data_IF_986195940040
#
_entry.id   IF_986195940040
#
_cell.length_a   1.000
_cell.length_b   1.000
_cell.length_c   1.000
_cell.angle_alpha   90.00
_cell.angle_beta   90.00
_cell.angle_gamma   90.00
#
_symmetry.space_group_name_H-M   'P 1'
#
loop_
_entity.id
_entity.type
_entity.pdbx_description
1 polymer ?
#
# COMPACT_ATOMS: atom_id res chain seq x y z
N UNK A 1 0.69 -13.42 58.23
CA UNK A 1 0.46 -12.57 56.89
C UNK A 1 -1.22 -13.89 56.51
N UNK A 2 -2.76 -13.47 56.54
CA UNK A 2 -3.27 -14.33 56.18
C UNK A 2 -3.92 -15.22 55.03
N UNK A 3 -4.25 -16.12 54.50
CA UNK A 3 -4.15 -16.75 53.54
C UNK A 3 -5.42 -16.12 52.48
N UNK A 4 -5.61 -15.06 53.03
CA UNK A 4 -6.56 -14.02 52.44
C UNK A 4 -5.85 -13.04 50.99
N UNK A 5 -4.51 -12.84 51.26
CA UNK A 5 -3.84 -11.71 50.47
C UNK A 5 -3.40 -12.77 49.11
N UNK A 6 -3.40 -14.14 49.19
CA UNK A 6 -3.31 -14.64 47.67
C UNK A 6 -4.12 -14.66 46.23
N UNK A 7 -4.85 -13.98 46.50
CA UNK A 7 -6.80 -14.10 45.99
C UNK A 7 -6.50 -12.90 44.92
N UNK A 8 -6.08 -11.60 45.35
CA UNK A 8 -6.01 -10.19 44.67
C UNK A 8 -4.76 -9.66 44.22
N UNK A 9 -3.70 -11.08 43.68
CA UNK A 9 -2.65 -10.76 42.42
C UNK A 9 -2.96 -11.74 41.21
N UNK A 10 -4.10 -12.11 41.46
CA UNK A 10 -4.62 -13.04 39.86
C UNK A 10 -5.08 -12.76 38.97
N UNK A 11 -5.99 -11.33 39.30
CA UNK A 11 -7.09 -10.58 39.01
C UNK A 11 -7.23 -8.87 38.29
N UNK A 12 -5.72 -8.92 37.16
CA UNK A 12 -5.32 -7.90 36.57
C UNK A 12 -4.21 -8.41 35.47
N UNK A 13 -4.81 -8.46 34.52
CA UNK A 13 -4.19 -9.13 33.25
C UNK A 13 -4.72 -9.76 32.37
N UNK A 14 -6.42 -10.06 32.25
CA UNK A 14 -7.03 -10.62 30.75
C UNK A 14 -7.55 -9.14 30.56
N UNK A 15 -6.45 -8.26 29.82
CA UNK A 15 -7.35 -7.64 28.05
C UNK A 15 -7.64 -8.71 27.52
N UNK A 16 -9.10 -9.53 27.55
CA UNK A 16 -9.93 -9.31 26.01
C UNK A 16 -10.01 -8.30 25.48
N UNK A 17 -8.71 -7.67 24.43
CA UNK A 17 -8.90 -7.08 23.63
C UNK A 17 -10.55 -7.50 23.17
N UNK A 18 -11.44 -6.92 23.35
CA UNK A 18 -12.77 -6.90 22.64
C UNK A 18 -12.41 -5.91 21.65
N UNK A 19 -11.91 -6.53 20.41
CA UNK A 19 -12.05 -6.44 19.26
C UNK A 19 -13.71 -5.77 18.91
N UNK A 20 -14.41 -5.10 18.98
CA UNK A 20 -15.40 -4.77 18.05
C UNK A 20 -15.61 -5.53 16.61
N UNK A 21 -15.96 -6.83 16.90
CA UNK A 21 -16.03 -7.68 15.82
C UNK A 21 -17.43 -6.66 14.64
N UNK A 22 -16.73 -5.85 13.70
CA UNK A 22 -17.59 -5.48 13.14
C UNK A 22 -18.83 -6.60 12.21
N UNK A 23 -20.09 -5.76 12.50
CA UNK A 23 -21.06 -7.27 12.48
C UNK A 23 -21.15 -7.68 11.09
N UNK A 24 -20.53 -9.13 11.06
CA UNK A 24 -20.70 -9.22 9.45
C UNK A 24 -19.19 -10.10 9.23
N UNK A 25 -18.08 -10.25 9.67
CA UNK A 25 -17.12 -11.13 9.01
C UNK A 25 -16.99 -12.51 9.53
N UNK A 26 -17.67 -13.49 8.77
CA UNK A 26 -18.01 -14.56 9.18
C UNK A 26 -16.13 -15.90 8.99
N UNK A 27 -15.44 -15.00 8.42
CA UNK A 27 -14.13 -16.12 8.18
C UNK A 27 -13.10 -14.93 9.40
N UNK A 28 -13.43 -14.32 10.14
CA UNK A 28 -12.41 -13.20 11.02
C UNK A 28 -11.55 -12.35 10.17
N UNK A 29 -10.28 -11.94 10.60
CA UNK A 29 -9.41 -11.72 9.86
C UNK A 29 -8.66 -12.91 9.15
N UNK A 30 -8.14 -14.21 9.69
CA UNK A 30 -7.49 -14.51 8.69
C UNK A 30 -7.93 -16.33 8.94
N UNK A 31 -8.18 -16.98 8.10
CA UNK A 31 -8.26 -17.99 8.12
C UNK A 31 -7.77 -18.76 6.75
N UNK A 32 -7.08 -20.39 7.31
CA UNK A 32 -6.26 -20.90 5.93
C UNK A 32 -6.63 -22.70 6.74
N UNK A 33 -6.82 -23.33 5.68
CA UNK A 33 -7.58 -24.87 5.30
C UNK A 33 -6.51 -25.23 4.13
N UNK A 34 -5.94 -26.71 4.26
CA UNK A 34 -5.11 -27.03 3.19
C UNK A 34 -5.74 -28.24 2.86
N UNK A 35 -6.30 -28.65 1.85
CA UNK A 35 -7.03 -30.14 1.26
C UNK A 35 -6.08 -30.98 0.85
N UNK A 36 -5.73 -31.98 0.60
CA UNK A 36 -5.20 -33.28 0.38
C UNK A 36 -4.39 -33.33 -1.15
N UNK A 37 -5.47 -32.51 -2.22
CA UNK A 37 -4.97 -32.90 -3.55
C UNK A 37 -3.90 -31.81 -3.51
N UNK A 38 -3.07 -32.10 -4.75
CA UNK A 38 -2.18 -31.40 -5.10
C UNK A 38 -2.19 -30.76 -6.72
N UNK A 39 -2.60 -29.66 -7.48
CA UNK A 39 -2.64 -29.18 -8.83
C UNK A 39 -1.22 -28.78 -9.09
N UNK A 40 -1.12 -29.59 -10.10
CA UNK A 40 -0.01 -29.30 -10.90
C UNK A 40 -0.23 -28.40 -11.99
N UNK A 41 1.05 -27.34 -11.73
CA UNK A 41 0.76 -25.88 -12.24
C UNK A 41 2.20 -26.19 -13.50
N UNK A 42 3.51 -26.36 -13.25
CA UNK A 42 4.17 -27.12 -14.12
C UNK A 42 4.39 -28.39 -14.42
N UNK A 43 5.22 -28.94 -15.21
CA UNK A 43 6.09 -30.27 -15.27
C UNK A 43 6.96 -30.43 -16.24
N UNK A 44 7.81 -30.88 -16.41
CA UNK A 44 9.18 -31.01 -17.27
C UNK A 44 9.63 -29.74 -17.68
N UNK A 45 9.36 -28.67 -17.01
CA UNK A 45 9.50 -27.03 -17.89
C UNK A 45 8.70 -26.85 -18.39
N UNK A 46 7.85 -27.27 -18.25
CA UNK A 46 6.20 -26.55 -19.13
C UNK A 46 5.25 -26.13 -18.21
N UNK A 47 4.26 -25.39 -18.82
CA UNK A 47 3.18 -24.91 -18.33
C UNK A 47 2.16 -25.40 -17.95
N UNK A 48 1.70 -26.34 -16.95
CA UNK A 48 0.14 -26.78 -17.16
C UNK A 48 -0.65 -25.96 -16.36
N UNK A 49 -0.33 -24.80 -15.86
CA UNK A 49 -1.57 -23.73 -15.66
C UNK A 49 -1.37 -22.55 -16.44
N UNK A 50 -2.83 -21.86 -16.77
CA UNK A 50 -2.50 -20.68 -17.34
C UNK A 50 -3.25 -19.42 -15.80
N UNK A 51 -3.15 -17.85 -16.51
CA UNK A 51 -3.08 -17.19 -15.46
C UNK A 51 -4.61 -16.53 -16.15
N UNK A 52 -5.47 -16.13 -15.73
CA UNK A 52 -6.87 -15.53 -16.28
C UNK A 52 -6.99 -14.41 -15.70
N UNK A 53 -7.34 -13.28 -16.36
CA UNK A 53 -7.34 -11.93 -16.13
C UNK A 53 -8.45 -11.44 -16.90
N UNK A 54 -9.52 -11.06 -16.71
CA UNK A 54 -10.69 -10.39 -17.49
C UNK A 54 -9.75 -9.02 -18.69
N UNK A 55 -10.24 -8.60 -19.14
CA UNK A 55 -9.49 -8.11 -20.33
C UNK A 55 -9.64 -6.32 -19.70
N UNK A 56 -11.09 -6.73 -19.18
CA UNK A 56 -11.49 -5.03 -18.43
C UNK A 56 -10.80 -5.10 -17.13
N UNK A 57 -9.94 -5.68 -16.36
CA UNK A 57 -9.89 -5.55 -15.13
C UNK A 57 -8.65 -4.74 -14.85
N UNK A 58 -9.35 -4.18 -13.55
CA UNK A 58 -8.45 -3.34 -13.06
C UNK A 58 -6.47 -3.14 -13.59
N UNK A 59 -6.27 -2.33 -13.16
CA UNK A 59 -4.29 -1.76 -13.34
C UNK A 59 -3.86 -2.74 -12.55
N UNK A 60 -4.48 -3.02 -11.16
CA UNK A 60 -3.52 -3.96 -9.98
C UNK A 60 -3.68 -5.41 -10.31
N UNK A 61 -5.34 -5.51 -11.19
CA UNK A 61 -4.99 -6.76 -11.29
C UNK A 61 -4.11 -7.26 -12.37
N UNK A 62 -4.02 -6.95 -13.13
CA UNK A 62 -3.02 -6.70 -14.47
C UNK A 62 -1.54 -7.03 -14.10
N UNK A 63 -1.31 -5.89 -12.94
CA UNK A 63 0.06 -5.48 -13.01
C UNK A 63 0.14 -7.31 -11.99
N UNK A 64 -0.66 -7.66 -11.33
CA UNK A 64 -0.68 -8.91 -10.18
C UNK A 64 -0.54 -10.20 -11.37
N UNK A 65 -0.76 -10.25 -12.22
CA UNK A 65 -0.57 -11.40 -13.26
C UNK A 65 0.90 -11.32 -14.02
N UNK A 66 1.42 -9.90 -14.23
CA UNK A 66 2.57 -9.72 -14.58
C UNK A 66 3.40 -10.28 -13.89
N UNK A 67 3.45 -9.93 -12.27
CA UNK A 67 3.86 -10.46 -11.42
C UNK A 67 4.35 -12.10 -11.17
N UNK A 68 2.81 -12.39 -11.11
CA UNK A 68 2.72 -13.74 -10.92
C UNK A 68 3.58 -14.60 -12.20
N UNK A 69 2.98 -14.59 -13.15
CA UNK A 69 3.89 -14.69 -14.12
C UNK A 69 5.72 -14.58 -13.99
N UNK A 70 6.16 -13.06 -14.10
CA UNK A 70 7.26 -13.60 -13.85
C UNK A 70 7.82 -14.27 -12.98
N UNK A 71 7.32 -14.47 -11.81
CA UNK A 71 8.02 -14.92 -10.38
C UNK A 71 7.80 -16.84 -11.18
N UNK A 72 6.46 -17.40 -11.47
CA UNK A 72 6.45 -18.66 -12.08
C UNK A 72 7.17 -18.51 -13.05
N UNK A 73 7.67 -18.42 -14.18
CA UNK A 73 8.48 -18.29 -15.33
C UNK A 73 9.84 -18.57 -14.82
N UNK A 74 10.10 -17.96 -13.84
CA UNK A 74 11.70 -17.70 -13.62
C UNK A 74 12.03 -19.06 -12.39
N UNK A 75 10.69 -19.49 -11.52
CA UNK A 75 10.52 -20.75 -10.81
C UNK A 75 11.18 -21.83 -11.67
N UNK A 76 10.32 -21.48 -12.69
CA UNK A 76 10.67 -23.34 -13.58
C UNK A 76 11.00 -23.61 -14.93
N UNK A 77 11.43 -22.21 -15.36
CA UNK A 77 12.02 -21.76 -16.64
C UNK A 77 10.91 -22.46 -17.45
N UNK A 78 9.32 -22.72 -17.23
CA UNK A 78 8.08 -22.42 -17.89
C UNK A 78 7.88 -21.11 -18.47
N UNK A 79 6.93 -20.96 -19.57
CA UNK A 79 6.30 -19.68 -20.09
C UNK A 79 4.85 -19.81 -19.48
N UNK A 80 4.75 -19.35 -18.59
CA UNK A 80 3.25 -19.23 -17.98
C UNK A 80 2.04 -18.38 -18.89
N UNK A 81 0.94 -18.81 -19.62
CA UNK A 81 0.09 -17.90 -20.70
C UNK A 81 -0.53 -16.95 -19.29
N UNK A 82 -0.69 -15.48 -20.31
CA UNK A 82 -2.13 -14.82 -19.29
C UNK A 82 -3.02 -14.79 -20.55
N UNK A 83 -4.34 -15.20 -20.02
CA UNK A 83 -5.53 -15.35 -20.61
C UNK A 83 -6.07 -14.80 -20.34
N UNK A 84 -7.54 -14.46 -21.09
CA UNK A 84 -8.53 -13.47 -20.76
C UNK A 84 -9.84 -14.34 -21.37
N UNK A 85 -9.73 -15.71 -21.08
CA UNK A 85 -10.63 -16.63 -20.80
C UNK A 85 -10.60 -17.81 -20.16
N UNK A 86 -11.25 -18.60 -19.64
CA UNK A 86 -11.07 -19.90 -18.94
C UNK A 86 -10.59 -21.06 -19.46
N UNK A 87 -9.43 -21.33 -19.69
CA UNK A 87 -8.43 -22.28 -20.43
C UNK A 87 -9.48 -23.68 -20.02
N UNK A 88 -9.73 -24.69 -21.54
CA UNK A 88 -10.21 -25.66 -21.53
C UNK A 88 -9.90 -27.03 -20.97
N UNK A 89 -8.21 -26.63 -20.51
CA UNK A 89 -7.75 -27.95 -19.47
C UNK A 89 -6.63 -27.48 -18.76
N UNK A 90 -6.18 -27.99 -17.91
CA UNK A 90 -5.19 -27.60 -16.68
C UNK A 90 -5.81 -26.77 -15.56
N UNK A 91 -4.87 -26.34 -15.18
CA UNK A 91 -5.18 -25.48 -13.70
C UNK A 91 -5.49 -24.18 -14.38
N UNK A 92 -6.28 -23.17 -13.81
CA UNK A 92 -6.32 -21.99 -14.31
C UNK A 92 -6.37 -20.81 -12.68
N UNK A 93 -5.07 -20.43 -12.84
CA UNK A 93 -5.06 -19.35 -11.35
C UNK A 93 -5.89 -17.89 -11.89
N UNK A 94 -6.74 -17.66 -11.54
CA UNK A 94 -7.75 -17.03 -11.75
C UNK A 94 -7.69 -15.92 -10.61
N UNK A 95 -7.46 -14.37 -11.41
CA UNK A 95 -7.14 -13.18 -10.26
C UNK A 95 -7.83 -12.14 -10.47
N UNK A 96 -8.74 -11.40 -9.69
CA UNK A 96 -9.26 -10.42 -9.31
C UNK A 96 -11.48 -10.67 -9.47
N UNK A 97 -11.87 -9.45 -9.05
CA UNK A 97 -13.68 -9.97 -9.16
C UNK A 97 -13.84 -10.58 -10.31
N UNK A 98 -14.38 -11.72 -10.46
CA UNK A 98 -15.21 -12.11 -12.06
C UNK A 98 -16.16 -13.01 -11.15
N UNK A 99 -17.17 -13.48 -12.37
CA UNK A 99 -17.73 -14.88 -12.18
C UNK A 99 -16.81 -16.13 -11.75
N UNK A 100 -16.61 -16.44 -12.30
CA UNK A 100 -15.54 -17.74 -11.60
C UNK A 100 -14.83 -17.34 -10.06
N UNK A 101 -14.12 -16.12 -9.67
CA UNK A 101 -13.69 -15.78 -8.52
C UNK A 101 -15.02 -16.24 -7.30
N UNK A 102 -15.87 -15.68 -7.72
CA UNK A 102 -17.62 -15.49 -7.32
C UNK A 102 -18.30 -16.86 -6.95
N UNK A 103 -18.24 -17.70 -7.76
CA UNK A 103 -18.53 -19.31 -8.18
C UNK A 103 -17.48 -20.02 -6.92
N UNK A 104 -16.17 -19.83 -7.07
CA UNK A 104 -15.53 -19.77 -5.61
C UNK A 104 -15.71 -19.67 -4.48
N UNK A 105 -16.51 -18.98 -4.11
CA UNK A 105 -16.72 -18.28 -2.87
C UNK A 105 -16.52 -16.99 -2.57
N UNK A 106 -15.76 -16.33 -3.49
CA UNK A 106 -15.08 -15.13 -3.16
C UNK A 106 -15.44 -13.62 -3.40
N UNK A 107 -16.19 -13.36 -2.68
CA UNK A 107 -17.30 -12.04 -2.47
C UNK A 107 -15.84 -10.79 -2.42
N UNK A 108 -14.87 -10.19 -3.22
CA UNK A 108 -14.19 -8.88 -2.86
C UNK A 108 -14.78 -8.25 -2.60
N UNK A 109 -15.84 -7.28 -2.58
CA UNK A 109 -16.50 -6.18 -2.24
C UNK A 109 -16.68 -6.77 -0.40
N UNK A 110 -16.61 -7.85 -0.08
CA UNK A 110 -16.81 -7.84 1.18
C UNK A 110 -15.81 -7.75 2.38
N UNK A 111 -14.61 -8.45 1.15
CA UNK A 111 -12.84 -8.26 1.63
C UNK A 111 -12.43 -7.03 1.98
N UNK A 112 -12.09 -6.84 3.76
CA UNK A 112 -11.53 -5.27 3.67
C UNK A 112 -10.60 -4.70 2.31
N UNK A 113 -10.17 -3.41 2.92
CA UNK A 113 -9.02 -2.95 2.08
C UNK A 113 -7.77 -3.79 2.23
N UNK A 114 -6.75 -3.63 1.57
CA UNK A 114 -5.60 -4.80 1.59
C UNK A 114 -6.36 -6.29 1.73
N UNK A 115 -7.31 -6.42 2.13
CA UNK A 115 -7.54 -7.84 2.27
C UNK A 115 -7.41 -8.40 1.12
N UNK A 116 -7.25 -9.89 1.05
CA UNK A 116 -7.37 -10.79 -0.16
C UNK A 116 -7.84 -12.07 0.16
N UNK A 117 -7.95 -13.48 -0.33
CA UNK A 117 -8.96 -14.66 -0.13
C UNK A 117 -7.81 -15.48 -1.35
N UNK A 118 -7.78 -16.29 -1.19
CA UNK A 118 -7.10 -17.80 -2.30
C UNK A 118 -7.94 -18.78 -2.17
N UNK A 119 -8.98 -19.36 -2.54
CA UNK A 119 -9.76 -20.65 -2.87
C UNK A 119 -9.46 -21.20 -4.24
N UNK A 120 -9.14 -22.81 -3.50
CA UNK A 120 -8.96 -23.47 -4.91
C UNK A 120 -10.32 -24.53 -5.10
N UNK A 121 -10.72 -24.18 -6.14
CA UNK A 121 -11.88 -25.55 -6.63
C UNK A 121 -11.78 -26.15 -7.52
N UNK A 122 -11.52 -27.29 -7.52
CA UNK A 122 -11.52 -28.15 -9.03
C UNK A 122 -9.81 -28.00 -9.56
N UNK A 123 -9.78 -27.49 -10.86
CA UNK A 123 -8.46 -27.06 -11.53
C UNK A 123 -8.25 -25.65 -11.44
N UNK A 124 -9.85 -24.78 -10.95
CA UNK A 124 -9.54 -23.70 -10.33
C UNK A 124 -8.73 -22.91 -9.25
N UNK A 125 -7.47 -22.29 -9.52
CA UNK A 125 -7.58 -21.22 -7.72
C UNK A 125 -7.78 -19.83 -8.37
N UNK A 126 -8.88 -19.42 -7.43
CA UNK A 126 -9.22 -17.96 -7.32
C UNK A 126 -8.30 -17.66 -6.44
N UNK A 127 -8.05 -16.25 -6.67
CA UNK A 127 -7.47 -14.87 -6.33
C UNK A 127 -7.94 -13.90 -6.26
N UNK A 128 -8.55 -12.86 -5.23
CA UNK A 128 -9.15 -11.85 -5.41
C UNK A 128 -9.04 -11.20 -4.00
N UNK A 129 -8.73 -9.64 -3.50
CA UNK A 129 -9.16 -8.70 -2.83
C UNK A 129 -9.90 -7.30 -3.83
N UNK A 130 -10.24 -6.33 -2.90
CA UNK A 130 -10.81 -5.08 -3.48
C UNK A 130 -9.80 -4.55 -3.95
N UNK A 131 -9.65 -3.96 -5.68
CA UNK A 131 -8.96 -3.21 -6.51
C UNK A 131 -9.54 -2.09 -7.13
N UNK A 132 -9.28 -0.95 -6.82
CA UNK A 132 -8.91 0.25 -7.59
C UNK A 132 -9.65 0.78 -9.31
N UNK A 133 -10.45 0.44 -10.01
CA UNK A 133 -10.50 0.03 -11.36
C UNK A 133 -10.53 1.57 -11.85
N UNK A 134 -10.17 2.97 -10.85
CA UNK A 134 -9.68 4.03 -11.45
C UNK A 134 -8.16 4.29 -12.30
N UNK A 135 -8.19 5.18 -12.92
CA UNK A 135 -6.72 5.56 -13.69
C UNK A 135 -5.65 5.78 -12.32
N UNK A 136 -5.73 5.65 -11.08
CA UNK A 136 -4.67 5.62 -9.98
C UNK A 136 -3.95 4.29 -9.88
N UNK A 137 -4.87 3.09 -10.39
CA UNK A 137 -4.14 2.21 -10.00
C UNK A 137 -2.87 2.02 -11.50
N UNK A 138 -3.11 2.63 -12.45
CA UNK A 138 -1.91 2.46 -13.67
C UNK A 138 -0.78 3.07 -13.06
N UNK A 139 -0.63 3.63 -11.99
CA UNK A 139 0.37 3.89 -11.45
C UNK A 139 1.89 2.96 -11.03
N UNK A 140 1.02 1.88 -10.74
CA UNK A 140 1.79 0.38 -10.64
C UNK A 140 2.62 -0.04 -12.06
N UNK A 141 2.27 0.39 -13.19
CA UNK A 141 3.59 0.48 -14.43
C UNK A 141 4.44 1.27 -14.42
N UNK A 142 4.25 2.49 -13.89
CA UNK A 142 5.07 3.42 -13.87
C UNK A 142 6.70 3.39 -12.82
N UNK A 143 6.28 2.25 -11.47
CA UNK A 143 6.87 1.87 -10.51
C UNK A 143 8.09 0.88 -11.04
N UNK A 144 8.17 0.49 -12.46
CA UNK A 144 9.27 -0.19 -12.96
C UNK A 144 10.21 0.20 -14.09
N UNK A 145 9.48 1.85 -13.97
CA UNK A 145 10.17 2.70 -14.77
C UNK A 145 11.14 3.45 -14.03
N UNK A 146 12.37 3.75 -14.48
CA UNK A 146 13.77 4.26 -14.08
C UNK A 146 13.20 5.42 -14.03
N UNK A 147 13.42 5.96 -12.35
CA UNK A 147 13.72 7.56 -12.37
C UNK A 147 15.15 7.75 -12.34
N UNK A 148 15.72 9.32 -12.78
CA UNK A 148 16.79 9.64 -13.06
C UNK A 148 17.60 10.07 -11.38
N UNK A 149 18.79 9.13 -11.51
CA UNK A 149 19.55 9.68 -9.60
C UNK A 149 19.74 10.82 -9.47
N UNK A 150 19.35 11.87 -10.64
CA UNK A 150 18.99 13.50 -9.58
C UNK A 150 17.63 13.64 -9.75
N UNK A 151 16.69 13.17 -9.76
CA UNK A 151 15.14 13.23 -9.75
C UNK A 151 14.85 13.99 -8.06
N UNK A 152 14.48 14.71 -8.10
CA UNK A 152 14.13 15.68 -6.59
C UNK A 152 12.87 14.98 -6.30
N UNK A 153 12.31 14.61 -5.13
CA UNK A 153 11.47 13.91 -4.26
C UNK A 153 10.11 14.68 -5.06
N UNK A 154 9.89 15.97 -5.28
CA UNK A 154 8.96 16.62 -6.27
C UNK A 154 8.89 15.84 -7.93
N UNK A 155 10.06 16.33 -8.09
CA UNK A 155 9.91 15.21 -9.78
C UNK A 155 9.62 13.71 -9.70
N UNK A 156 9.40 13.29 -8.86
CA UNK A 156 8.89 11.36 -8.54
C UNK A 156 8.34 11.92 -8.43
N UNK A 157 7.29 12.70 -6.93
CA UNK A 157 5.85 12.75 -6.88
C UNK A 157 4.92 13.23 -8.34
N UNK A 158 5.81 14.11 -9.13
CA UNK A 158 4.35 14.84 -9.79
C UNK A 158 4.45 13.58 -11.37
N UNK A 159 5.26 12.74 -11.12
CA UNK A 159 5.61 11.81 -12.34
C UNK A 159 4.85 10.36 -11.84
N UNK A 160 5.06 10.09 -10.60
CA UNK A 160 4.10 8.93 -10.09
C UNK A 160 2.85 9.47 -9.78
N UNK A 161 2.71 10.27 -9.02
CA UNK A 161 1.79 11.44 -7.70
C UNK A 161 1.82 11.01 -6.26
N UNK A 162 2.23 12.01 -5.81
CA UNK A 162 2.28 12.08 -4.29
C UNK A 162 1.27 11.01 -3.27
N UNK A 163 0.30 10.69 -4.30
CA UNK A 163 -0.69 9.89 -3.36
C UNK A 163 -0.81 8.10 -4.12
N UNK A 164 0.04 8.02 -5.31
CA UNK A 164 -0.47 6.69 -5.95
C UNK A 164 0.24 5.45 -5.32
N UNK A 165 0.08 5.48 -3.79
CA UNK A 165 0.09 4.15 -3.42
C UNK A 165 -1.52 3.99 -2.47
N UNK A 166 -2.66 5.30 -2.85
CA UNK A 166 -3.44 5.47 -1.84
C UNK A 166 -4.59 5.07 -2.93
N UNK A 167 -4.48 3.46 -3.17
CA UNK A 167 -5.49 3.00 -4.29
C UNK A 167 -5.42 1.31 -4.02
N UNK A 168 -6.55 0.42 -3.38
CA UNK A 168 -7.04 -0.65 -3.73
C UNK A 168 -6.15 -1.85 -4.40
N UNK A 169 -5.72 -2.94 -4.16
CA UNK A 169 -4.79 -3.86 -4.85
C UNK A 169 -4.87 -4.83 -4.03
N UNK A 170 -5.90 -5.51 -3.47
CA UNK A 170 -5.65 -6.77 -2.68
C UNK A 170 -5.68 -7.54 -3.32
N UNK A 171 -6.27 -8.13 -4.80
CA UNK A 171 -5.43 -9.44 -5.32
C UNK A 171 -3.82 -9.31 -5.65
N UNK A 172 -3.61 -8.28 -5.91
CA UNK A 172 -1.73 -8.23 -5.83
C UNK A 172 -1.12 -8.64 -4.97
N UNK A 173 -1.45 -8.20 -3.81
CA UNK A 173 -1.04 -9.31 -2.20
C UNK A 173 -1.72 -10.62 -2.31
N UNK A 174 -2.75 -10.78 -2.42
CA UNK A 174 -3.13 -12.34 -2.42
C UNK A 174 -1.90 -12.95 -3.51
N UNK A 175 -1.89 -12.15 -5.11
CA UNK A 175 -0.94 -12.87 -5.62
C UNK A 175 0.67 -13.04 -5.13
N UNK A 176 1.02 -11.92 -3.67
CA UNK A 176 2.52 -11.93 -2.99
C UNK A 176 2.29 -13.25 -2.26
N UNK A 177 1.11 -13.43 -1.48
CA UNK A 177 0.94 -14.39 -0.47
C UNK A 177 0.84 -15.97 -1.33
N UNK A 178 0.77 -15.84 -2.58
CA UNK A 178 0.44 -17.21 -3.26
C UNK A 178 1.91 -17.62 -3.59
N UNK A 179 2.43 -16.66 -4.13
CA UNK A 179 4.22 -16.80 -4.74
C UNK A 179 4.97 -17.17 -3.16
N UNK A 180 4.36 -16.70 -1.72
CA UNK A 180 4.99 -17.03 -0.82
C UNK A 180 4.48 -18.81 -0.50
N UNK A 181 3.41 -19.41 -0.99
CA UNK A 181 3.28 -20.53 -0.52
C UNK A 181 3.83 -21.76 -1.72
N UNK A 182 4.60 -21.10 -2.29
CA UNK A 182 5.55 -21.47 -3.22
C UNK A 182 6.87 -21.36 -3.08
N UNK A 183 7.06 -20.51 -2.20
CA UNK A 183 8.82 -20.52 -1.37
C UNK A 183 9.28 -19.28 -2.16
N UNK A 184 8.81 -18.45 -2.63
CA UNK A 184 8.79 -17.20 -2.60
C UNK A 184 9.30 -16.46 -1.86
N UNK A 185 10.60 -15.55 -1.39
CA UNK A 185 10.79 -14.75 -0.27
C UNK A 185 11.09 -13.64 -0.93
N UNK A 186 11.04 -12.40 -0.34
CA UNK A 186 11.31 -10.89 -0.63
C UNK A 186 12.33 -10.25 1.03
N UNK A 187 13.09 -10.22 1.32
CA UNK A 187 13.77 -10.17 2.51
C UNK A 187 14.25 -8.58 2.63
N UNK A 188 14.99 -8.23 1.58
CA UNK A 188 15.67 -6.80 1.38
C UNK A 188 14.67 -6.74 -0.28
N UNK A 189 14.88 -5.28 -0.87
CA UNK A 189 15.33 -5.19 -2.05
C UNK A 189 16.20 -5.40 -2.82
N UNK A 190 16.01 -5.16 -3.85
CA UNK A 190 16.96 -5.43 -5.36
C UNK A 190 16.91 -6.67 -5.21
N UNK A 191 17.64 -8.02 -6.51
CA UNK A 191 17.81 -9.30 -6.91
C UNK A 191 17.88 -10.29 -5.77
N UNK A 192 19.42 -9.86 -5.19
CA UNK A 192 19.93 -10.23 -4.04
C UNK A 192 18.78 -10.96 -2.43
N UNK A 193 18.03 -9.80 -2.42
CA UNK A 193 17.23 -9.79 -1.31
C UNK A 193 15.43 -10.73 -1.98
N UNK A 194 15.85 -11.25 -3.47
CA UNK A 194 15.00 -12.05 -3.32
C UNK A 194 15.30 -13.39 -3.66
N UNK A 195 14.38 -14.14 -3.24
CA UNK A 195 14.80 -15.95 -3.36
C UNK A 195 13.68 -16.32 -4.04
N UNK A 196 13.87 -17.03 -5.35
CA UNK A 196 12.59 -18.18 -5.99
C UNK A 196 13.42 -19.12 -5.87
N UNK A 197 12.82 -20.37 -5.52
CA UNK A 197 13.13 -21.53 -5.69
C UNK A 197 13.36 -21.82 -6.93
N UNK A 198 13.96 -22.52 -7.79
CA UNK A 198 14.44 -23.74 -9.22
C UNK A 198 13.85 -25.10 -9.13
N UNK A 199 12.50 -25.08 -10.06
CA UNK A 199 12.17 -26.75 -9.82
C UNK A 199 11.52 -26.38 -11.42
N UNK A 200 11.55 -27.49 -11.82
CA UNK A 200 10.66 -28.02 -13.56
C UNK A 200 9.47 -28.48 -13.05
N UNK A 201 9.26 -28.77 -12.27
CA UNK A 201 8.17 -29.46 -12.01
C UNK A 201 7.66 -28.56 -10.36
N UNK A 202 6.46 -28.07 -10.34
CA UNK A 202 5.27 -27.11 -9.28
C UNK A 202 4.17 -27.57 -9.49
N UNK A 203 4.25 -27.80 -8.14
CA UNK A 203 2.26 -28.83 -7.82
C UNK A 203 2.66 -27.44 -6.76
N UNK A 204 1.27 -27.28 -6.24
CA UNK A 204 0.40 -26.22 -5.29
C UNK A 204 -0.93 -27.21 -4.91
N UNK A 205 -0.59 -27.61 -3.51
CA UNK A 205 -1.79 -28.41 -2.49
C UNK A 205 -3.05 -27.42 -2.78
N UNK A 206 -3.94 -27.44 -2.57
CA UNK A 206 -5.47 -27.11 -2.33
C UNK A 206 -5.28 -26.15 -0.59
N UNK A 207 -6.04 -25.29 -0.90
CA UNK A 207 -5.83 -23.92 0.01
C UNK A 207 -7.12 -23.17 0.00
N UNK A 208 -7.76 -23.01 1.30
CA UNK A 208 -8.97 -21.97 1.54
C UNK A 208 -8.34 -21.25 2.50
N UNK A 209 -7.78 -19.59 2.17
CA UNK A 209 -7.26 -19.07 2.26
C UNK A 209 -7.80 -17.45 2.02
N UNK A 210 -8.35 -16.58 3.86
CA UNK A 210 -8.52 -15.53 4.09
C UNK A 210 -8.07 -14.98 4.98
N UNK A 211 -7.47 -13.48 4.13
CA UNK A 211 -6.46 -12.51 5.11
C UNK A 211 -6.73 -11.65 4.48
N UNK A 212 -6.94 -10.33 6.26
CA UNK A 212 -7.10 -9.07 5.92
C UNK A 212 -6.42 -8.15 6.82
N UNK A 213 -5.41 -7.70 6.77
CA UNK A 213 -4.64 -6.87 7.56
C UNK A 213 -5.69 -6.22 8.85
N UNK A 214 -4.38 -6.59 9.94
CA UNK A 214 -5.18 -5.84 11.45
C UNK A 214 -4.31 -4.67 11.70
N UNK A 215 -3.79 -4.07 11.00
CA UNK A 215 -3.52 -2.89 10.91
C UNK A 215 -3.79 -2.24 9.69
N UNK A 216 -4.72 -0.76 9.01
CA UNK A 216 -4.63 -0.11 7.94
C UNK A 216 -3.81 0.44 7.29
N UNK A 217 -2.32 0.96 8.36
CA UNK A 217 -1.12 1.22 7.98
C UNK A 217 0.08 0.26 8.70
N UNK A 218 0.35 0.25 7.37
CA UNK A 218 1.42 -0.72 7.35
C UNK A 218 2.78 -0.13 6.78
N UNK A 219 3.84 0.54 7.42
CA UNK A 219 4.65 1.17 6.64
C UNK A 219 6.26 1.69 6.94
N UNK A 220 7.02 1.14 6.00
CA UNK A 220 8.27 1.07 6.25
C UNK A 220 8.87 2.42 6.25
N UNK A 221 8.69 3.75 7.10
CA UNK A 221 9.62 4.69 6.82
C UNK A 221 8.90 5.70 5.60
N UNK A 222 10.16 6.51 5.07
CA UNK A 222 9.88 7.46 3.76
C UNK A 222 10.39 6.38 3.34
N UNK A 223 10.63 4.82 2.67
CA UNK A 223 10.75 4.10 2.40
C UNK A 223 10.94 5.00 0.21
N UNK A 224 9.61 5.14 0.32
CA UNK A 224 9.24 5.69 -1.21
C UNK A 224 10.24 6.37 -1.87
N UNK A 225 10.46 7.03 -1.06
CA UNK A 225 11.76 8.37 -1.44
C UNK A 225 13.16 8.31 -0.77
N UNK A 226 13.23 7.10 -0.79
CA UNK A 226 15.01 7.34 -0.30
C UNK A 226 16.22 8.08 -0.68
N UNK A 227 15.73 8.64 -1.84
CA UNK A 227 17.50 8.97 -2.96
C UNK A 227 17.48 9.81 -1.82
N UNK A 228 16.95 11.08 -1.40
CA UNK A 228 17.42 12.16 -0.23
C UNK A 228 17.81 11.68 0.56
N UNK A 229 17.18 10.64 1.35
CA UNK A 229 18.08 9.76 2.65
C UNK A 229 19.59 9.62 2.33
N UNK A 230 19.66 8.81 1.30
CA UNK A 230 20.64 8.20 0.73
C UNK A 230 22.07 9.11 0.10
N UNK A 231 21.50 10.30 -0.32
CA UNK A 231 22.19 11.41 -0.47
C UNK A 231 22.57 12.07 0.76
N UNK A 232 22.17 12.39 1.65
CA UNK A 232 22.24 13.17 3.08
C UNK A 232 23.55 12.09 3.84
N UNK A 233 23.13 10.10 3.71
CA UNK A 233 23.79 9.64 4.34
C UNK A 233 25.52 9.49 3.54
N UNK A 234 25.21 9.87 2.15
CA UNK A 234 26.14 9.90 1.64
C UNK A 234 27.15 10.61 1.89
N UNK A 235 26.88 11.56 1.71
CA UNK A 235 27.77 13.23 2.47
C UNK A 235 27.94 12.99 3.86
N UNK A 236 27.44 12.31 4.64
CA UNK A 236 27.96 11.90 6.46
C UNK A 236 28.79 10.87 6.32
N UNK A 237 29.23 10.20 5.18
CA UNK A 237 29.88 8.78 5.49
C UNK A 237 29.46 8.04 6.20
N UNK A 238 27.88 7.27 5.99
CA UNK A 238 27.37 6.97 6.83
C UNK A 238 27.16 5.78 5.91
N UNK A 239 27.09 5.80 4.97
CA UNK A 239 26.56 4.49 3.25
C UNK A 239 28.06 4.77 2.68
N UNK A 240 28.47 3.27 2.35
CA UNK A 240 28.80 3.06 0.78
C UNK A 240 28.22 3.35 -0.15
N UNK A 241 28.43 3.99 -1.32
CA UNK A 241 27.30 3.77 -2.14
C UNK A 241 27.79 2.84 -2.68
N UNK A 242 27.94 1.75 -3.14
CA UNK A 242 29.04 0.93 -4.69
C UNK A 242 28.04 -0.26 -3.58
N UNK A 243 28.34 -0.64 -2.48
CA UNK A 243 27.45 -1.15 -1.62
C UNK A 243 25.98 -1.25 -1.68
N UNK A 244 25.45 -0.03 -1.72
CA UNK A 244 24.00 0.20 -2.04
C UNK A 244 23.97 -0.11 -3.84
N UNK A 245 24.72 0.05 -4.44
CA UNK A 245 24.52 0.04 -5.78
C UNK A 245 24.48 -1.59 -5.91
N UNK A 246 25.00 -2.25 -5.42
CA UNK A 246 24.95 -4.06 -5.61
C UNK A 246 24.14 -4.74 -4.88
N UNK A 247 23.61 -4.07 -4.30
CA UNK A 247 22.29 -4.55 -3.44
C UNK A 247 21.08 -4.20 -4.13
N UNK A 248 20.94 -3.19 -5.24
CA UNK A 248 20.07 -3.10 -6.02
C UNK A 248 18.69 -2.13 -4.71
N UNK A 249 19.23 -1.57 -3.89
CA UNK A 249 18.14 -0.96 -2.44
C UNK A 249 17.78 0.34 -3.01
N UNK A 250 17.61 0.91 -4.49
CA UNK A 250 17.42 2.27 -5.26
C UNK A 250 15.70 2.24 -5.54
N UNK A 251 15.45 3.37 -6.08
CA UNK A 251 14.02 3.78 -5.93
C UNK A 251 13.10 2.55 -6.53
N UNK A 252 12.90 1.89 -7.76
CA UNK A 252 12.36 1.23 -8.29
C UNK A 252 12.01 -0.73 -7.40
N UNK A 253 13.06 -0.72 -6.85
CA UNK A 253 13.44 -1.97 -6.28
C UNK A 253 12.58 -2.05 -4.81
N UNK A 254 13.24 -0.79 -4.68
CA UNK A 254 12.38 -0.46 -3.40
C UNK A 254 10.66 -0.40 -2.61
N UNK A 255 10.31 -0.01 -4.00
CA UNK A 255 8.71 0.29 -4.25
C UNK A 255 8.19 -1.35 -4.83
N UNK A 256 8.96 -2.18 -5.70
CA UNK A 256 8.07 -3.35 -5.84
C UNK A 256 8.43 -4.08 -4.44
N UNK A 257 9.47 -4.08 -3.77
CA UNK A 257 9.91 -4.62 -2.29
C UNK A 257 8.96 -4.36 -1.58
N UNK A 258 8.38 -3.06 -1.45
CA UNK A 258 7.59 -2.60 -0.32
C UNK A 258 5.76 -3.33 -0.57
N UNK A 259 5.64 -3.72 -1.75
CA UNK A 259 4.39 -3.66 -2.76
C UNK A 259 4.48 -5.91 -2.48
N UNK A 260 5.26 -6.06 -2.44
CA UNK A 260 5.85 -7.85 -2.15
C UNK A 260 5.18 -7.98 -0.64
N UNK A 261 6.00 -6.85 -0.40
CA UNK A 261 5.64 -6.89 1.46
C UNK A 261 4.63 -6.60 1.91
N UNK A 262 3.27 -6.29 1.10
CA UNK A 262 2.25 -6.16 1.62
C UNK A 262 1.71 -4.73 2.14
N UNK A 263 2.79 -3.57 1.91
CA UNK A 263 2.52 -2.48 2.87
C UNK A 263 1.46 -1.71 2.16
N UNK A 264 0.79 -0.89 3.14
CA UNK A 264 -0.72 -0.25 3.36
C UNK A 264 -1.21 0.22 2.08
N UNK A 265 -2.09 0.23 0.93
CA UNK A 265 -2.33 0.80 -0.05
C UNK A 265 -3.22 1.93 0.38
N UNK A 266 -2.97 2.30 2.16
CA UNK A 266 -3.82 3.38 2.42
C UNK A 266 -2.52 4.19 2.86
N UNK A 267 -3.02 5.55 2.94
CA UNK A 267 -1.63 5.80 4.10
C UNK A 267 -2.39 7.47 4.72
N UNK A 268 -2.14 7.86 5.41
CA UNK A 268 -2.00 9.12 6.49
C UNK A 268 -0.90 9.04 6.89
N UNK A 269 -0.69 10.40 6.97
CA UNK A 269 0.71 11.13 7.96
C UNK A 269 0.13 11.22 9.04
N UNK A 270 1.46 11.51 9.98
CA UNK A 270 0.96 11.41 11.04
C UNK A 270 1.70 12.84 12.04
N UNK A 271 1.86 13.59 11.21
CA UNK A 271 2.76 14.63 10.95
C UNK A 271 2.89 15.95 10.01
N UNK A 272 3.69 17.05 10.50
CA UNK A 272 3.59 18.53 10.06
C UNK A 272 1.99 18.62 9.06
N UNK A 273 1.02 18.48 9.63
CA UNK A 273 -0.09 19.32 9.34
C UNK A 273 0.30 20.92 9.45
N UNK A 274 0.82 21.84 9.81
CA UNK A 274 0.27 22.92 9.86
C UNK A 274 0.97 23.87 8.45
N UNK A 275 2.53 23.46 8.58
CA UNK A 275 3.27 23.54 7.60
C UNK A 275 2.89 23.20 6.04
N UNK A 276 1.66 22.85 5.65
CA UNK A 276 1.38 22.26 4.60
C UNK A 276 -0.10 22.52 4.16
N UNK A 277 -0.51 22.91 4.93
CA UNK A 277 -2.12 23.58 4.96
C UNK A 277 -2.63 24.76 4.26
N UNK A 278 -1.13 26.03 4.31
CA UNK A 278 -0.72 26.90 3.55
C UNK A 278 -1.72 28.34 4.50
N UNK A 279 -1.86 27.79 5.74
CA UNK A 279 -2.55 28.35 6.48
C UNK A 279 -2.66 29.91 6.59
N UNK A 280 -1.42 29.95 6.69
CA UNK A 280 -0.55 31.94 6.59
C UNK A 280 -0.92 32.47 5.49
N UNK A 281 -1.13 31.75 4.16
CA UNK A 281 -1.47 32.21 2.97
C UNK A 281 -2.77 32.04 3.10
N UNK A 282 -3.81 31.79 3.44
CA UNK A 282 -5.30 31.36 3.53
C UNK A 282 -5.90 32.37 4.47
N UNK A 283 -5.29 32.55 5.63
CA UNK A 283 -6.29 32.80 6.89
C UNK A 283 -4.76 34.47 7.45
N UNK A 284 -3.53 34.58 7.19
CA UNK A 284 -2.42 35.16 7.69
C UNK A 284 -2.99 36.43 7.79
N UNK A 285 -3.35 37.06 6.68
CA UNK A 285 -3.60 38.56 6.36
C UNK A 285 -5.32 39.34 6.75
N UNK A 286 -6.07 38.03 7.22
CA UNK A 286 -6.96 38.31 7.95
C UNK A 286 -7.46 38.09 9.44
N UNK A 287 -6.62 36.96 9.73
CA UNK A 287 -6.40 36.59 11.42
C UNK A 287 -5.08 36.48 11.94
N UNK A 288 -4.03 37.57 11.44
CA UNK A 288 -2.96 37.68 11.90
C UNK A 288 -2.18 36.65 13.38
N UNK A 289 -3.68 37.11 14.08
CA UNK A 289 -3.76 36.69 15.59
C UNK A 289 -3.60 35.01 15.97
N UNK A 290 -4.16 34.04 14.99
CA UNK A 290 -3.89 32.93 14.54
C UNK A 290 -2.56 31.93 14.55
N UNK A 291 -1.86 33.11 14.23
CA UNK A 291 -0.46 32.46 14.03
C UNK A 291 0.75 33.28 15.18
N UNK A 292 1.61 31.93 15.70
CA UNK A 292 2.41 31.97 17.05
C UNK A 292 3.19 33.86 16.45
N UNK A 293 3.70 34.42 18.21
CA UNK A 293 4.54 35.77 17.81
C UNK A 293 6.60 35.10 17.90
N UNK A 294 6.70 35.47 16.61
CA UNK A 294 8.37 35.52 16.76
C UNK A 294 9.00 36.49 17.78
N UNK A 295 10.17 36.17 17.91
CA UNK A 295 11.18 37.03 18.80
C UNK A 295 11.03 38.74 18.63
N UNK A 296 10.89 38.78 16.91
CA UNK A 296 11.01 39.50 16.65
C UNK A 296 9.44 40.71 16.80
N UNK A 297 8.78 39.93 17.98
CA UNK A 297 7.33 40.94 17.73
C UNK A 297 6.58 40.84 16.65
N UNK A 298 6.91 40.20 15.79
CA UNK A 298 6.45 39.34 14.64
C UNK A 298 5.40 38.47 14.40
N UNK A 299 4.00 38.31 14.04
CA UNK A 299 3.42 36.98 13.89
C UNK A 299 4.17 36.24 12.49
N UNK A 300 4.20 34.87 12.40
CA UNK A 300 4.62 33.80 12.16
C UNK A 300 3.74 33.80 10.67
N UNK A 301 4.08 34.44 9.81
CA UNK A 301 3.29 34.58 8.47
C UNK A 301 4.04 34.86 7.24
N UNK A 302 5.58 34.22 7.23
CA UNK A 302 6.04 34.62 6.34
C UNK A 302 5.79 33.26 5.22
N UNK A 303 5.84 33.10 3.99
CA UNK A 303 5.68 32.01 3.11
C UNK A 303 7.02 31.81 2.92
N UNK A 304 7.51 30.99 2.76
CA UNK A 304 9.11 30.32 2.70
C UNK A 304 9.24 29.04 3.13
N UNK A 305 10.55 28.37 2.15
CA UNK A 305 10.83 27.47 2.47
C UNK A 305 11.17 26.74 3.55
N UNK A 306 10.29 26.31 4.28
CA UNK A 306 10.52 25.55 5.73
C UNK A 306 9.20 25.61 6.97
N UNK A 307 9.74 25.63 7.50
CA UNK A 307 8.74 25.14 9.39
C UNK A 307 8.18 26.75 9.69
N UNK A 308 7.09 27.29 8.65
CA UNK A 308 7.04 28.77 9.15
C UNK A 308 5.57 28.37 9.30
N UNK A 309 4.24 29.43 9.64
CA UNK A 309 3.13 29.14 9.76
C UNK A 309 2.57 28.49 11.12
N UNK A 310 3.47 28.50 12.51
CA UNK A 310 3.04 28.21 13.39
C UNK A 310 1.93 29.05 13.86
N UNK A 311 1.26 27.78 14.71
CA UNK A 311 -0.42 28.55 15.10
C UNK A 311 -0.31 28.90 16.45
N UNK A 312 -0.68 29.86 16.90
CA UNK A 312 -0.90 30.12 18.08
C UNK A 312 -2.44 29.14 18.70
N UNK A 313 -1.73 28.01 19.18
CA UNK A 313 -3.02 27.01 19.55
C UNK A 313 -4.00 27.59 20.99
N UNK A 314 -3.73 28.58 21.69
CA UNK A 314 -4.72 29.32 22.38
C UNK A 314 -5.86 30.23 21.49
N UNK A 315 -5.27 30.86 20.52
CA UNK A 315 -6.35 31.31 19.92
C UNK A 315 -7.67 30.27 19.35
N UNK A 316 -8.79 30.76 19.87
CA UNK A 316 -10.00 29.76 19.43
C UNK A 316 -10.60 29.79 17.71
N UNK A 317 -10.07 30.74 16.99
CA UNK A 317 -10.28 30.87 15.69
C UNK A 317 -9.39 29.74 14.79
N UNK A 318 -8.65 28.91 15.75
CA UNK A 318 -7.64 27.98 15.13
C UNK A 318 -8.74 26.78 14.85
N UNK A 319 -9.10 26.54 16.25
CA UNK A 319 -9.99 25.43 15.96
C UNK A 319 -10.88 25.68 14.95
N UNK A 320 -11.48 26.40 14.81
CA UNK A 320 -12.53 26.37 14.22
C UNK A 320 -12.09 26.77 12.24
N UNK A 321 -11.24 26.83 12.30
CA UNK A 321 -10.64 27.09 10.58
C UNK A 321 -10.23 25.39 10.38
N UNK A 322 -10.09 25.01 11.75
CA UNK A 322 -9.35 23.60 11.54
C UNK A 322 -10.72 22.15 11.30
N UNK A 323 -11.79 22.89 12.22
CA UNK A 323 -13.01 21.93 12.01
C UNK A 323 -13.65 22.47 10.78
N UNK A 324 -13.85 23.61 10.12
CA UNK A 324 -14.00 23.94 8.76
C UNK A 324 -13.38 23.39 7.61
N UNK A 325 -12.06 23.23 7.49
CA UNK A 325 -11.49 22.27 6.65
C UNK A 325 -11.67 21.03 6.45
N UNK A 326 -12.14 19.78 7.71
CA UNK A 326 -12.31 18.95 8.32
C UNK A 326 -13.78 18.66 7.43
N UNK A 327 -14.76 19.43 7.46
CA UNK A 327 -15.73 19.32 7.19
C UNK A 327 -16.04 19.56 5.84
N UNK A 328 -15.24 20.93 4.66
CA UNK A 328 -15.09 21.22 3.66
C UNK A 328 -14.70 20.16 3.17
N UNK A 329 -13.77 19.22 3.91
CA UNK A 329 -13.03 18.03 2.85
C UNK A 329 -14.60 17.03 2.98
N UNK A 330 -14.97 16.49 4.13
CA UNK A 330 -15.95 15.47 3.77
C UNK A 330 -17.18 15.56 3.35
N UNK A 331 -17.47 17.13 2.77
CA UNK A 331 -18.16 17.58 1.79
C UNK A 331 -17.41 17.51 0.23
N UNK A 332 -16.15 17.08 0.06
CA UNK A 332 -15.87 16.85 -1.26
C UNK A 332 -15.58 18.22 -1.87
N UNK A 333 -15.24 19.31 -1.61
CA UNK A 333 -14.58 20.78 -1.79
C UNK A 333 -13.17 20.32 -2.31
N UNK A 334 -12.88 21.29 -3.13
CA UNK A 334 -11.45 21.13 -3.75
C UNK A 334 -10.40 21.73 -3.31
N UNK A 335 -9.20 21.72 -3.19
CA UNK A 335 -8.16 22.75 -2.83
C UNK A 335 -8.26 23.97 -3.73
N UNK A 336 -8.52 23.70 -4.77
CA UNK A 336 -8.84 25.67 -4.96
C UNK A 336 -9.64 26.55 -4.54
N UNK A 337 -10.84 25.55 -4.32
CA UNK A 337 -12.53 26.10 -3.56
C UNK A 337 -11.78 26.56 -2.16
N UNK A 338 -10.96 26.15 -1.68
CA UNK A 338 -10.66 26.68 -0.08
C UNK A 338 -9.43 27.46 -0.03
N UNK A 339 -8.64 27.87 -1.44
CA UNK A 339 -8.06 29.01 -1.84
C UNK A 339 -6.22 28.41 -1.61
N UNK A 340 -6.26 27.39 -1.79
CA UNK A 340 -4.68 26.67 -2.29
C UNK A 340 -3.99 26.47 -3.40
N UNK A 341 -3.26 27.60 -3.49
CA UNK A 341 -1.82 28.23 -4.16
C UNK A 341 -1.74 26.87 -5.34
N UNK A 342 -1.61 27.28 -6.81
CA UNK A 342 -1.58 27.00 -7.81
C UNK A 342 -0.98 25.32 -7.75
N UNK A 343 0.76 26.15 -7.08
CA UNK A 343 1.99 25.12 -6.38
C UNK A 343 1.37 23.68 -5.94
N UNK A 344 0.54 24.08 -5.03
CA UNK A 344 0.37 22.78 -4.06
C UNK A 344 -0.62 21.81 -4.63
N UNK A 345 -1.58 22.48 -5.27
CA UNK A 345 -2.94 21.82 -6.34
C UNK A 345 -2.24 20.89 -7.13
N UNK A 346 -1.12 21.19 -7.94
CA UNK A 346 -0.31 20.68 -8.54
C UNK A 346 0.43 19.35 -8.04
N UNK A 347 1.00 19.58 -7.48
CA UNK A 347 1.45 18.22 -6.07
C UNK A 347 0.52 17.11 -5.54
N UNK A 348 -0.81 17.22 -5.87
CA UNK A 348 -1.93 16.27 -5.39
C UNK A 348 -3.00 16.01 -6.03
N UNK A 349 -2.82 16.28 -7.40
CA UNK A 349 -3.87 16.11 -8.56
C UNK A 349 -4.89 15.03 -8.17
N UNK A 350 -4.68 13.58 -7.47
CA UNK A 350 -5.52 12.55 -7.07
C UNK A 350 -6.27 12.33 -6.05
N UNK A 351 -5.67 13.68 -5.14
CA UNK A 351 -6.70 14.45 -4.05
C UNK A 351 -7.28 15.71 -3.64
N UNK A 352 -7.78 16.12 -5.11
CA UNK A 352 -8.58 17.25 -5.71
C UNK A 352 -7.92 18.11 -5.04
N UNK A 353 -7.06 18.49 -5.52
CA UNK A 353 -5.32 19.38 -4.68
C UNK A 353 -5.19 19.42 -3.75
N UNK A 354 -5.92 18.62 -2.10
CA UNK A 354 -5.94 18.86 -0.79
C UNK A 354 -4.50 18.39 -0.62
N UNK A 355 -3.49 18.69 0.30
CA UNK A 355 -2.55 18.28 0.40
C UNK A 355 -2.76 17.21 1.06
N UNK A 356 -1.84 16.31 0.99
CA UNK A 356 -1.69 14.53 1.87
C UNK A 356 -2.05 14.89 3.30
N UNK A 357 -1.98 15.49 3.57
CA UNK A 357 -1.93 15.52 5.32
C UNK A 357 -3.39 16.62 5.38
N UNK A 358 -3.68 17.05 4.78
CA UNK A 358 -5.36 18.02 5.26
C UNK A 358 -6.19 17.39 5.83
N UNK A 359 -6.59 16.28 5.98
CA UNK A 359 -7.38 15.08 6.58
C UNK A 359 -6.85 14.28 7.73
N UNK A 360 -5.86 15.34 9.06
CA UNK A 360 -5.60 14.92 10.05
C UNK A 360 -6.56 15.47 10.74
#
# INVERSE_FOLDING_TARGET
MTPALRRLVALSLLLTAVFATAPGRADGLFKLERGERALVLARDGAARAAIMVQRDAPAAVRFAAEELKEHLDLMTGADFPIVTTQPKEGVAIVLGDCAAVRAAGIDAARIARDGYAIRTSGSVIAIAGRDDATAKSEALFKVKSPFPRTASRYAMEAALGAATWDFERGTLYGVYRFLEELGVRWFLPGTKGRVIPTRSDLTFRELQLHEEPAFILRKVGRATWQWYMISAARTKHMLNPDEYEDLEWGGNMLRLWLLRMRHSSEWFAFNHRPTRMELEERYGKQFPEYFAVRESGQRDLKPQTGRTGHLCYTEPGVLEITKRDIDDYYAGKTGKELGLSSHRLALNPLNRGWPANAIY
#
